data_IF_884896650898
#
_entry.id   IF_884896650898
#
_cell.length_a   1.000
_cell.length_b   1.000
_cell.length_c   1.000
_cell.angle_alpha   90.00
_cell.angle_beta   90.00
_cell.angle_gamma   90.00
#
_symmetry.space_group_name_H-M   'P 1'
#
loop_
_entity.id
_entity.type
_entity.pdbx_description
1 polymer ?
#
# COMPACT_ATOMS: atom_id res chain seq x y z
N UNK A 1 43.68 2.04 -62.08
CA UNK A 1 43.97 1.22 -61.18
C UNK A 1 43.13 1.81 -59.79
N UNK A 2 42.51 1.10 -59.34
CA UNK A 2 41.48 1.21 -57.83
C UNK A 2 41.39 2.65 -57.10
N UNK A 3 40.21 3.51 -57.29
CA UNK A 3 39.67 4.20 -56.26
C UNK A 3 39.15 3.35 -54.79
N UNK A 4 39.59 3.35 -53.69
CA UNK A 4 39.09 2.73 -52.73
C UNK A 4 38.30 3.54 -51.93
N UNK A 5 36.67 3.49 -51.64
CA UNK A 5 35.64 4.66 -51.33
C UNK A 5 36.02 3.91 -49.97
N UNK A 6 36.09 4.66 -48.36
CA UNK A 6 36.17 4.40 -47.84
C UNK A 6 34.69 4.73 -47.08
N UNK A 7 33.81 3.95 -46.98
CA UNK A 7 32.46 4.38 -46.53
C UNK A 7 32.40 4.24 -45.25
N UNK A 8 32.37 4.81 -44.24
CA UNK A 8 32.41 5.00 -42.96
C UNK A 8 31.25 4.55 -42.28
N UNK A 9 30.44 3.57 -41.63
CA UNK A 9 29.34 3.44 -41.24
C UNK A 9 29.19 3.98 -39.76
N UNK A 10 28.91 5.46 -39.93
CA UNK A 10 28.42 5.61 -38.50
C UNK A 10 27.59 4.81 -37.92
N UNK A 11 27.41 3.92 -36.90
CA UNK A 11 26.78 3.40 -35.72
C UNK A 11 25.90 4.19 -35.46
N UNK A 12 24.83 5.12 -35.01
CA UNK A 12 24.38 5.97 -34.78
C UNK A 12 23.65 4.88 -33.46
N UNK A 13 24.08 4.25 -32.30
CA UNK A 13 23.45 3.84 -31.41
C UNK A 13 22.54 4.84 -30.35
N UNK A 14 21.46 4.58 -30.57
CA UNK A 14 20.54 5.12 -29.70
C UNK A 14 20.23 5.09 -28.68
N UNK A 15 20.67 5.37 -27.77
CA UNK A 15 20.81 5.04 -26.34
C UNK A 15 19.24 5.10 -25.90
N UNK A 16 18.41 4.22 -25.94
CA UNK A 16 16.81 4.33 -25.66
C UNK A 16 17.16 4.26 -24.10
N UNK A 17 17.50 5.07 -23.28
CA UNK A 17 17.27 5.37 -21.81
C UNK A 17 16.03 4.96 -21.78
N UNK A 18 15.62 3.79 -21.38
CA UNK A 18 14.43 3.19 -20.38
C UNK A 18 13.95 3.84 -19.19
N UNK A 19 13.81 5.32 -19.20
CA UNK A 19 13.16 5.70 -17.69
C UNK A 19 12.36 4.52 -17.63
N UNK A 20 12.67 3.74 -16.70
CA UNK A 20 11.37 3.07 -15.80
C UNK A 20 10.56 4.39 -15.17
N UNK A 21 9.46 4.25 -15.73
CA UNK A 21 9.00 5.28 -14.66
C UNK A 21 8.43 4.68 -13.23
N UNK A 22 9.33 5.59 -11.95
CA UNK A 22 8.84 5.11 -10.84
C UNK A 22 7.53 4.85 -10.63
N UNK A 23 7.00 3.33 -9.73
CA UNK A 23 5.77 2.99 -9.45
C UNK A 23 4.95 4.58 -8.77
N UNK A 24 3.75 4.45 -8.72
CA UNK A 24 2.89 5.27 -8.11
C UNK A 24 1.86 4.66 -7.18
N UNK A 25 1.41 4.80 -6.39
CA UNK A 25 -0.19 4.54 -5.61
C UNK A 25 -0.75 5.69 -4.65
N UNK A 26 -1.68 5.73 -5.15
CA UNK A 26 -2.56 6.81 -4.68
C UNK A 26 -3.70 5.83 -3.96
N UNK A 27 -3.95 6.64 -2.61
CA UNK A 27 -4.80 5.98 -1.64
C UNK A 27 -5.86 7.07 -1.21
N UNK A 28 -7.55 7.13 -1.69
CA UNK A 28 -8.73 7.62 -1.23
C UNK A 28 -9.00 6.61 -0.22
N UNK A 29 -9.76 7.68 0.56
CA UNK A 29 -10.93 7.01 1.94
C UNK A 29 -11.61 7.74 1.55
N UNK A 30 -13.05 6.18 1.46
CA UNK A 30 -14.55 7.00 0.99
C UNK A 30 -15.57 5.98 1.67
N UNK A 31 -16.60 7.44 2.36
CA UNK A 31 -17.81 6.48 3.34
C UNK A 31 -18.61 7.09 2.63
N UNK A 32 -19.86 6.31 2.16
CA UNK A 32 -20.63 6.70 2.10
C UNK A 32 -20.95 6.88 0.09
N UNK A 33 -19.75 6.44 -0.10
CA UNK A 33 -19.59 6.70 -1.28
C UNK A 33 -19.08 7.93 -1.64
N UNK A 34 -18.74 8.72 -1.03
CA UNK A 34 -18.25 9.74 -1.36
C UNK A 34 -16.45 9.71 -0.99
N UNK A 35 -15.66 10.81 -1.29
CA UNK A 35 -14.16 10.79 -0.78
C UNK A 35 -14.32 11.65 0.86
N UNK A 36 -13.83 11.20 1.89
CA UNK A 36 -13.26 11.85 3.25
C UNK A 36 -12.04 12.74 3.13
N UNK A 37 -11.83 13.56 2.93
CA UNK A 37 -10.78 14.35 2.47
C UNK A 37 -10.36 14.11 4.15
N UNK A 38 -8.16 13.90 3.79
CA UNK A 38 -7.57 14.09 5.06
C UNK A 38 -7.30 15.10 4.84
N UNK A 39 -7.16 15.60 6.42
CA UNK A 39 -6.92 16.88 7.14
C UNK A 39 -5.98 16.93 7.99
N UNK A 40 -4.08 17.54 7.80
CA UNK A 40 -2.93 17.64 8.64
C UNK A 40 -2.91 15.54 9.16
N UNK A 41 -2.78 15.07 8.36
CA UNK A 41 -2.76 13.84 8.23
C UNK A 41 -3.96 13.06 9.05
N UNK A 42 -5.38 13.58 9.21
CA UNK A 42 -6.09 12.42 10.09
C UNK A 42 -7.37 12.88 8.64
N UNK A 43 -8.14 11.36 8.44
CA UNK A 43 -8.86 11.15 8.30
C UNK A 43 -10.36 10.79 9.42
N UNK A 44 -11.31 12.06 9.04
CA UNK A 44 -11.84 11.83 10.25
C UNK A 44 -13.49 10.77 9.94
N UNK A 45 -13.92 9.74 10.27
CA UNK A 45 -14.89 8.63 9.67
C UNK A 45 -15.54 8.72 10.92
N UNK A 46 -17.39 8.58 10.32
CA UNK A 46 -18.25 8.10 10.90
C UNK A 46 -18.19 6.59 11.89
N UNK A 47 -17.97 6.25 12.93
CA UNK A 47 -17.73 4.71 13.08
C UNK A 47 -18.93 3.73 12.56
N UNK A 48 -18.39 3.37 11.35
CA UNK A 48 -19.29 2.51 10.13
C UNK A 48 -18.07 1.96 9.33
N UNK A 49 -18.86 1.21 7.80
CA UNK A 49 -18.07 0.29 7.01
C UNK A 49 -17.35 2.13 5.96
N UNK A 50 -16.40 1.83 5.72
CA UNK A 50 -15.37 2.92 5.05
C UNK A 50 -14.82 2.06 3.80
N UNK A 51 -13.93 2.85 2.41
CA UNK A 51 -13.32 2.45 1.27
C UNK A 51 -12.05 2.66 1.66
N UNK A 52 -10.93 1.76 1.26
CA UNK A 52 -9.90 2.28 0.89
C UNK A 52 -9.88 1.95 -0.84
N UNK A 53 -9.99 3.62 -1.53
CA UNK A 53 -9.78 3.34 -3.11
C UNK A 53 -8.48 3.38 -3.38
N UNK A 54 -8.08 2.18 -3.85
CA UNK A 54 -5.96 2.26 -4.16
C UNK A 54 -6.34 2.50 -5.75
N UNK A 55 -5.90 3.45 -6.27
CA UNK A 55 -5.44 3.82 -7.50
C UNK A 55 -3.78 3.65 -8.05
N UNK A 56 -3.49 2.77 -8.90
CA UNK A 56 -1.70 2.08 -8.79
C UNK A 56 -1.21 2.04 -9.92
N UNK A 57 0.24 2.43 -10.41
CA UNK A 57 0.50 2.62 -11.32
C UNK A 57 2.12 2.37 -11.61
N UNK A 58 2.16 0.75 -12.10
CA UNK A 58 3.52 -0.10 -12.42
C UNK A 58 3.91 -0.52 -10.76
N UNK A 59 2.54 -0.65 -10.12
CA UNK A 59 2.98 -1.34 -8.72
C UNK A 59 1.48 -2.75 -8.23
N UNK A 60 2.29 -3.53 -8.39
CA UNK A 60 1.45 -4.99 -8.07
C UNK A 60 1.05 -5.18 -7.01
N UNK A 61 1.77 -4.47 -5.75
CA UNK A 61 1.58 -4.34 -4.51
C UNK A 61 2.48 -3.69 -3.55
N UNK A 62 2.11 -4.18 -2.26
CA UNK A 62 2.64 -3.20 -0.90
C UNK A 62 2.36 -3.79 0.42
N UNK A 63 2.72 -3.26 1.16
CA UNK A 63 2.89 -4.04 2.44
C UNK A 63 1.98 -2.45 3.15
N UNK A 64 0.71 -3.01 4.64
CA UNK A 64 0.18 -1.88 5.06
C UNK A 64 0.35 -2.32 6.57
N UNK A 65 1.04 -1.51 7.44
CA UNK A 65 1.07 -1.74 9.24
C UNK A 65 0.08 -0.47 9.48
N UNK A 66 -0.51 -1.52 10.08
CA UNK A 66 -2.10 -0.81 10.94
C UNK A 66 -1.89 -1.03 12.42
N UNK A 67 -2.01 -0.14 13.57
CA UNK A 67 -1.86 -0.17 15.11
C UNK A 67 -2.50 0.93 15.57
N UNK A 68 -3.39 0.49 16.88
CA UNK A 68 -3.56 1.31 17.67
C UNK A 68 -3.13 2.50 18.47
N UNK A 69 -1.67 1.98 18.65
CA UNK A 69 -0.71 2.26 19.25
C UNK A 69 -0.03 4.12 18.52
N UNK A 70 -0.44 5.23 18.98
CA UNK A 70 0.43 6.26 17.93
C UNK A 70 2.05 6.09 18.09
N UNK A 71 2.59 5.68 19.34
CA UNK A 71 3.65 5.82 19.22
C UNK A 71 4.51 5.18 18.34
N UNK A 72 4.02 4.13 18.14
CA UNK A 72 4.52 2.85 16.68
C UNK A 72 4.36 3.25 15.33
N UNK A 73 3.31 4.37 15.18
CA UNK A 73 3.00 5.07 13.89
C UNK A 73 4.00 6.30 13.97
N UNK A 74 4.19 6.65 14.98
CA UNK A 74 5.27 8.30 14.81
C UNK A 74 6.49 7.76 14.78
N UNK A 75 6.96 6.57 15.11
CA UNK A 75 8.37 5.82 14.74
C UNK A 75 8.41 5.69 13.12
N UNK A 76 7.00 4.89 12.62
CA UNK A 76 7.02 4.68 11.42
C UNK A 76 7.38 5.94 10.45
N UNK A 77 6.96 6.68 10.89
CA UNK A 77 6.49 7.96 9.66
C UNK A 77 8.39 8.62 10.25
N UNK A 78 8.95 8.75 11.32
CA UNK A 78 10.29 8.93 11.53
C UNK A 78 10.05 10.09 12.90
N UNK A 79 8.93 9.98 13.19
CA UNK A 79 8.82 11.55 14.81
C UNK A 79 9.17 11.08 15.56
N UNK A 80 9.32 9.77 15.79
CA UNK A 80 10.01 9.31 17.09
C UNK A 80 11.16 7.84 16.65
N UNK A 81 11.62 7.34 17.62
CA UNK A 81 12.84 6.58 17.70
C UNK A 81 12.45 5.13 18.28
N UNK A 82 11.20 4.34 17.98
CA UNK A 82 11.37 3.09 18.58
C UNK A 82 11.63 2.00 17.53
N UNK A 83 11.91 0.76 17.81
CA UNK A 83 11.91 -0.33 16.86
C UNK A 83 10.42 -0.33 16.17
N UNK A 84 9.91 -0.52 14.76
CA UNK A 84 9.26 -0.90 14.00
C UNK A 84 9.10 -2.36 13.31
N UNK A 85 8.61 -3.28 13.87
CA UNK A 85 8.99 -4.94 13.83
C UNK A 85 8.24 -4.76 12.56
N UNK A 86 7.31 -4.40 11.63
CA UNK A 86 6.82 -4.03 10.49
C UNK A 86 8.03 -4.52 9.22
N UNK A 87 8.85 -3.61 8.97
CA UNK A 87 9.87 -3.46 8.48
C UNK A 87 10.63 -4.83 8.45
N UNK A 88 10.74 -5.50 9.70
CA UNK A 88 11.49 -6.99 9.74
C UNK A 88 10.91 -8.07 9.20
N UNK A 89 9.59 -7.46 9.87
CA UNK A 89 8.30 -8.74 9.62
C UNK A 89 8.09 -9.74 8.46
N UNK A 90 7.80 -10.66 8.41
CA UNK A 90 7.34 -11.58 6.75
C UNK A 90 5.55 -10.90 7.17
N UNK A 91 4.85 -10.46 5.99
CA UNK A 91 3.82 -10.35 6.04
C UNK A 91 2.75 -11.49 5.95
N UNK A 92 1.52 -10.94 5.90
CA UNK A 92 0.72 -12.09 6.20
C UNK A 92 -0.20 -11.39 5.04
N UNK A 93 -0.61 -12.59 4.06
CA UNK A 93 -1.47 -12.33 2.90
C UNK A 93 -2.95 -12.56 3.31
N UNK A 94 -3.47 -11.43 3.40
CA UNK A 94 -5.30 -11.44 3.68
C UNK A 94 -6.16 -12.43 2.73
N UNK A 95 -7.45 -12.35 2.67
CA UNK A 95 -8.06 -13.15 1.79
C UNK A 95 -8.20 -12.49 0.36
N UNK A 96 -8.14 -13.67 -0.57
CA UNK A 96 -8.70 -13.11 -2.05
C UNK A 96 -10.02 -12.70 -2.31
N UNK A 97 -10.44 -11.47 -2.61
CA UNK A 97 -11.25 -10.59 -2.79
C UNK A 97 -11.88 -10.18 -1.75
N UNK A 98 -11.19 -10.07 -0.50
CA UNK A 98 -11.69 -9.63 0.36
C UNK A 98 -13.01 -9.67 1.11
N UNK A 99 -13.24 -11.15 1.49
CA UNK A 99 -14.46 -11.99 1.65
C UNK A 99 -14.92 -11.11 3.51
N UNK A 100 -14.20 -10.49 3.90
CA UNK A 100 -14.28 -10.47 5.38
C UNK A 100 -14.23 -9.12 5.89
N UNK A 101 -13.69 -8.50 4.88
CA UNK A 101 -13.71 -6.86 5.31
C UNK A 101 -13.22 -6.48 6.23
N UNK A 102 -12.27 -6.68 6.63
CA UNK A 102 -11.20 -6.72 7.07
C UNK A 102 -10.15 -5.67 7.33
N UNK A 103 -9.59 -5.00 8.24
CA UNK A 103 -8.20 -4.32 8.70
C UNK A 103 -7.79 -5.15 9.91
N UNK A 104 -6.65 -5.73 9.15
CA UNK A 104 -5.85 -6.54 10.51
C UNK A 104 -5.05 -5.54 11.11
N UNK A 105 -5.43 -5.27 12.24
CA UNK A 105 -4.38 -4.53 13.21
C UNK A 105 -3.13 -5.33 14.18
N UNK A 106 -1.95 -5.05 13.91
CA UNK A 106 -0.91 -5.76 14.18
C UNK A 106 0.29 -4.40 15.15
N UNK A 107 1.00 -4.43 15.79
CA UNK A 107 1.87 -3.92 15.83
C UNK A 107 3.11 -4.59 15.37
N UNK A 108 3.32 -6.21 14.71
CA UNK A 108 4.28 -6.55 14.93
C UNK A 108 4.39 -7.25 13.25
N UNK A 109 3.18 -7.86 12.93
CA UNK A 109 3.02 -8.29 11.51
C UNK A 109 2.20 -7.16 10.43
N UNK A 110 2.84 -6.65 9.19
CA UNK A 110 2.18 -6.28 8.17
C UNK A 110 1.27 -7.21 7.08
N UNK A 111 0.47 -6.87 6.95
CA UNK A 111 -0.56 -7.35 5.62
C UNK A 111 0.23 -6.82 4.74
N UNK A 112 0.02 -7.53 3.52
CA UNK A 112 0.48 -7.59 1.73
C UNK A 112 -0.83 -7.56 1.03
N UNK A 113 -1.18 -6.36 0.56
CA UNK A 113 -2.10 -6.05 -0.29
C UNK A 113 -1.14 -5.98 -1.51
N UNK A 114 -1.96 -6.93 -2.80
CA UNK A 114 -1.52 -7.01 -4.23
C UNK A 114 -2.66 -7.13 -5.25
N UNK A 115 -2.66 -6.71 -6.60
CA UNK A 115 -2.97 -7.06 -7.71
C UNK A 115 -2.10 -7.90 -8.54
N UNK A 116 -2.76 -9.16 -9.04
CA UNK A 116 -1.89 -9.15 -10.27
C UNK A 116 -2.61 -9.87 -11.58
N UNK A 117 -4.11 -9.92 -11.34
CA UNK A 117 -5.45 -9.78 -12.34
C UNK A 117 -6.42 -9.95 -11.62
N UNK A 118 -7.89 -10.05 -12.50
CA UNK A 118 -8.97 -9.99 -11.81
C UNK A 118 -9.27 -10.90 -11.54
N UNK A 119 -8.25 -12.02 -11.08
CA UNK A 119 -8.53 -13.63 -10.63
C UNK A 119 -7.86 -13.46 -9.34
N UNK A 120 -7.15 -12.94 -9.42
CA UNK A 120 -5.85 -13.09 -7.76
C UNK A 120 -5.49 -11.59 -7.60
N UNK A 121 -6.42 -11.06 -6.20
CA UNK A 121 -5.86 -9.57 -5.95
C UNK A 121 -6.42 -10.04 -3.98
N UNK A 122 -6.52 -8.81 -3.41
CA UNK A 122 -6.65 -8.66 -2.62
C UNK A 122 -7.54 -7.58 -1.83
N UNK A 123 -8.26 -6.72 -3.27
CA UNK A 123 -8.87 -5.68 -3.21
C UNK A 123 -10.59 -6.83 -3.09
N UNK A 124 -11.72 -5.38 -3.37
CA UNK A 124 -12.93 -6.33 -3.75
C UNK A 124 -13.46 -6.93 -4.97
N UNK A 125 -14.13 -7.13 -4.67
CA UNK A 125 -14.74 -8.01 -6.66
C UNK A 125 -14.82 -6.72 -7.83
N UNK A 126 -13.99 -7.16 -8.52
CA UNK A 126 -14.39 -6.48 -9.74
C UNK A 126 -13.03 -5.15 -9.79
N UNK A 127 -12.24 -5.30 -9.43
CA UNK A 127 -11.26 -3.92 -9.88
C UNK A 127 -11.03 -3.88 -11.36
N UNK A 128 -10.82 -2.47 -11.60
CA UNK A 128 -10.26 -2.10 -12.80
C UNK A 128 -8.99 -2.27 -13.11
N UNK A 129 -8.75 -2.57 -14.28
CA UNK A 129 -7.44 -2.41 -15.29
C UNK A 129 -6.55 -3.56 -15.46
N UNK A 130 -5.55 -3.32 -15.33
CA UNK A 130 -4.44 -4.43 -15.72
C UNK A 130 -3.46 -4.24 -14.68
N UNK A 131 -2.16 -5.38 -15.06
CA UNK A 131 -1.28 -4.95 -13.76
C UNK A 131 -0.85 -3.92 -13.70
N UNK A 132 -0.37 -3.47 -15.23
CA UNK A 132 0.28 -1.92 -14.95
C UNK A 132 -0.16 -0.89 -14.52
N UNK A 133 -1.25 -0.67 -14.83
CA UNK A 133 -2.51 0.17 -13.90
C UNK A 133 -3.61 -0.16 -13.49
N UNK A 134 -4.05 -0.56 -12.47
CA UNK A 134 -5.05 -0.77 -11.85
C UNK A 134 -5.89 0.56 -10.42
N UNK A 135 -7.29 0.13 -10.72
CA UNK A 135 -7.74 0.11 -9.46
C UNK A 135 -8.68 -0.40 -8.51
N UNK A 136 -8.61 -0.44 -7.55
CA UNK A 136 -9.04 -1.55 -6.43
C UNK A 136 -9.60 -1.07 -5.23
N UNK A 137 -10.93 -1.28 -5.06
CA UNK A 137 -11.33 -1.03 -3.69
C UNK A 137 -11.61 -2.21 -2.39
N UNK A 138 -10.95 -1.71 -1.29
CA UNK A 138 -10.88 -2.54 -0.19
C UNK A 138 -12.18 -1.88 0.99
N UNK A 139 -13.29 -2.58 0.87
CA UNK A 139 -14.32 -2.30 2.22
C UNK A 139 -13.75 -2.37 3.76
N UNK A 140 -13.77 -1.94 4.53
CA UNK A 140 -13.45 -2.44 5.82
C UNK A 140 -14.90 -2.07 6.53
N UNK A 141 -15.29 -3.34 7.30
CA UNK A 141 -16.47 -3.12 8.27
C UNK A 141 -16.17 -3.88 9.56
N UNK A 142 -14.48 -4.19 9.81
CA UNK A 142 -14.44 -4.85 11.58
C UNK A 142 -13.06 -4.65 11.48
N UNK A 143 -11.94 -3.96 12.61
CA UNK A 143 -10.87 -3.88 12.91
C UNK A 143 -10.78 -5.69 13.37
N UNK A 144 -9.64 -6.81 12.89
CA UNK A 144 -9.20 -7.49 13.99
C UNK A 144 -7.80 -7.61 14.18
N UNK A 145 -7.89 -7.60 15.44
CA UNK A 145 -6.63 -7.62 15.88
C UNK A 145 -5.81 -8.43 16.50
N UNK A 146 -4.83 -8.72 15.83
CA UNK A 146 -3.97 -10.29 16.28
C UNK A 146 -2.95 -10.31 17.27
N UNK A 147 -3.56 -9.17 18.69
CA UNK A 147 -2.73 -9.33 19.03
C UNK A 147 -3.91 -10.08 20.99
N UNK A 148 -4.85 -9.53 20.57
CA UNK A 148 -6.01 -9.58 21.39
C UNK A 148 -6.99 -10.74 21.25
N UNK A 149 -6.58 -11.18 19.81
CA UNK A 149 -7.88 -12.20 19.05
C UNK A 149 -9.33 -11.55 18.71
N UNK A 150 -9.24 -10.26 18.89
CA UNK A 150 -10.56 -9.40 19.22
C UNK A 150 -10.81 -9.24 17.69
N UNK A 151 -12.45 -9.55 17.04
CA UNK A 151 -12.70 -8.86 16.04
C UNK A 151 -13.79 -7.58 16.51
N UNK A 152 -13.52 -6.30 16.05
CA UNK A 152 -14.03 -5.12 16.88
C UNK A 152 -15.07 -4.80 15.57
N UNK A 153 -16.21 -4.75 15.37
CA UNK A 153 -17.25 -4.00 14.28
C UNK A 153 -16.41 -2.73 14.49
N UNK A 154 -16.58 -2.02 13.22
CA UNK A 154 -16.49 -0.26 13.30
C UNK A 154 -17.58 0.30 14.12
N UNK A 155 -18.88 0.12 13.30
CA UNK A 155 -20.08 0.21 14.42
C UNK A 155 -20.25 0.51 15.68
N UNK A 156 -19.09 -0.24 16.76
CA UNK A 156 -19.11 -0.29 17.97
C UNK A 156 -16.98 0.82 18.66
N UNK A 157 -16.14 0.74 17.34
CA UNK A 157 -15.14 1.48 17.70
C UNK A 157 -15.44 3.01 17.31
N UNK A 158 -14.85 3.27 18.87
CA UNK A 158 -14.93 4.81 19.18
C UNK A 158 -13.58 5.59 19.12
N UNK A 159 -12.57 5.50 18.52
CA UNK A 159 -11.22 5.65 18.65
C UNK A 159 -10.60 5.82 17.61
N UNK A 160 -8.72 5.78 17.42
CA UNK A 160 -8.01 5.93 16.49
C UNK A 160 -7.44 4.44 16.02
N UNK A 161 -7.13 4.52 14.64
CA UNK A 161 -6.40 3.44 14.21
C UNK A 161 -5.16 4.23 13.34
N UNK A 162 -3.78 3.99 13.36
CA UNK A 162 -3.19 4.83 12.58
C UNK A 162 -2.66 3.81 11.56
N UNK A 163 -2.36 3.90 9.90
CA UNK A 163 -2.30 3.04 8.77
C UNK A 163 -0.67 3.44 8.69
N UNK A 164 -0.28 2.59 7.88
CA UNK A 164 1.24 3.29 7.29
C UNK A 164 1.40 1.76 6.32
N UNK A 165 1.28 2.59 4.74
CA UNK A 165 1.35 1.70 3.42
C UNK A 165 2.56 1.98 3.06
N UNK A 166 3.29 1.17 2.62
CA UNK A 166 4.79 1.04 2.17
C UNK A 166 5.05 -0.06 0.66
N UNK A 167 6.19 0.08 0.64
CA UNK A 167 6.99 -0.82 -0.23
C UNK A 167 8.39 -0.90 0.40
N UNK A 168 8.56 -1.87 0.53
CA UNK A 168 10.00 -2.34 0.71
C UNK A 168 11.05 -2.40 -0.61
N UNK A 169 12.15 -2.07 -0.16
CA UNK A 169 13.12 -2.21 -1.26
C UNK A 169 14.31 -3.13 -1.03
N UNK A 170 14.65 -4.41 -1.16
CA UNK A 170 15.20 -4.95 -0.35
C UNK A 170 17.18 -4.92 -1.63
N UNK A 171 18.30 -5.51 -0.89
CA UNK A 171 19.63 -5.60 -1.79
C UNK A 171 19.17 -6.85 -2.26
N UNK A 172 20.25 -7.68 -3.24
CA UNK A 172 20.56 -8.79 -3.56
C UNK A 172 20.32 -9.89 -2.24
N UNK A 173 21.30 -9.60 -1.33
CA UNK A 173 21.08 -10.99 -0.29
C UNK A 173 19.34 -10.48 0.67
N UNK A 174 18.75 -10.00 0.07
CA UNK A 174 17.49 -9.53 1.07
C UNK A 174 17.38 -8.80 1.85
N UNK A 175 18.21 -8.34 2.11
CA UNK A 175 18.24 -7.17 3.39
C UNK A 175 17.31 -5.78 3.17
N UNK A 176 16.81 -5.31 4.05
CA UNK A 176 15.78 -4.22 3.74
C UNK A 176 16.92 -2.71 3.73
N UNK A 177 16.70 -2.30 2.37
CA UNK A 177 17.64 -0.93 2.56
C UNK A 177 16.95 0.26 2.10
N UNK A 178 15.62 0.05 1.87
CA UNK A 178 15.14 1.04 1.81
C UNK A 178 13.40 1.07 1.93
N UNK A 179 12.29 1.77 2.83
CA UNK A 179 11.03 1.81 2.88
C UNK A 179 10.25 2.83 2.26
N UNK A 180 10.15 2.81 0.56
CA UNK A 180 8.92 4.01 0.24
C UNK A 180 7.77 4.16 0.89
N UNK A 181 7.44 5.28 1.04
CA UNK A 181 6.46 5.88 2.09
C UNK A 181 5.27 5.82 0.78
N UNK A 182 3.98 5.12 0.39
CA UNK A 182 2.79 5.19 -0.26
C UNK A 182 1.81 5.97 -0.01
N UNK A 183 1.58 6.12 1.61
CA UNK A 183 0.30 6.45 2.08
C UNK A 183 0.34 6.52 3.72
N UNK A 184 -0.02 7.54 4.48
CA UNK A 184 -0.11 7.73 6.06
C UNK A 184 -1.39 8.19 6.45
N UNK A 185 -1.95 7.76 7.62
CA UNK A 185 -2.80 8.19 7.96
C UNK A 185 -3.24 7.83 9.51
N UNK A 186 -3.53 9.10 10.41
CA UNK A 186 -4.73 8.65 11.47
C UNK A 186 -6.52 8.23 10.90
N UNK A 187 -7.09 7.40 11.11
CA UNK A 187 -8.47 7.27 10.74
C UNK A 187 -9.00 7.35 11.78
N UNK A 188 -10.10 8.69 12.70
CA UNK A 188 -10.30 8.71 13.47
C UNK A 188 -11.64 8.19 13.32
N UNK A 189 -12.36 7.69 14.84
CA UNK A 189 -13.65 6.74 14.09
C UNK A 189 -14.63 8.24 15.87
N UNK A 190 -15.53 8.25 14.55
CA UNK A 190 -16.75 9.48 15.40
C UNK A 190 -18.14 8.87 15.73
#
# INVERSE_FOLDING_TARGET
MKKIGLSLLLFITVQISSWAQEGTVQVEVKQNGAIVPMQDGVVTLKSNEFVFEVTSNNVDGFLIGATFDNDIYRSAIGEADLEVEWFNSTAIADEVFNPNKELIISDEVPTYWYYTNAKDHRFDKNPKGNVEHWVGNRTIKVLNNLSSYETIPLTKFKDSVYVYFYSPIYDEDYNLTEVIILYTAELRFN
#
